data_IF_402170058957
#
_entry.id   IF_402170058957
#
_cell.length_a   1.000
_cell.length_b   1.000
_cell.length_c   1.000
_cell.angle_alpha   90.00
_cell.angle_beta   90.00
_cell.angle_gamma   90.00
#
_symmetry.space_group_name_H-M   'P 1'
#
loop_
_entity.id
_entity.type
_entity.pdbx_description
1 polymer ?
#
# COMPACT_ATOMS: atom_id res chain seq x y z
N UNK A 1 -54.07 25.32 -3.31
CA UNK A 1 -53.64 24.69 -4.19
C UNK A 1 -52.36 23.78 -4.42
N UNK A 2 -52.25 23.23 -3.43
CA UNK A 2 -51.10 22.33 -3.30
C UNK A 2 -50.71 21.39 -4.20
N UNK A 3 -49.92 22.07 -5.61
CA UNK A 3 -49.70 21.00 -6.41
C UNK A 3 -48.47 20.44 -6.41
N UNK A 4 -48.15 19.16 -6.69
CA UNK A 4 -47.26 18.07 -6.13
C UNK A 4 -45.56 18.81 -5.94
N UNK A 5 -45.37 18.64 -4.62
CA UNK A 5 -43.64 19.47 -4.81
C UNK A 5 -42.87 18.39 -4.86
N UNK A 6 -43.28 17.28 -4.76
CA UNK A 6 -42.77 15.94 -4.14
C UNK A 6 -43.11 14.35 -5.58
N UNK A 7 -42.42 14.95 -6.93
CA UNK A 7 -42.73 13.99 -7.99
C UNK A 7 -41.16 14.31 -8.70
N UNK A 8 -40.68 12.90 -9.21
CA UNK A 8 -39.19 13.00 -9.66
C UNK A 8 -39.29 13.86 -10.74
N UNK A 9 -39.95 14.42 -11.47
CA UNK A 9 -40.10 15.90 -12.16
C UNK A 9 -39.77 16.84 -11.41
N UNK A 10 -40.19 16.97 -10.01
CA UNK A 10 -39.59 18.11 -9.30
C UNK A 10 -38.65 18.35 -8.87
N UNK A 11 -37.78 16.89 -8.75
CA UNK A 11 -36.32 16.13 -8.18
C UNK A 11 -35.25 16.91 -9.47
N UNK A 12 -35.71 16.59 -10.37
CA UNK A 12 -34.97 16.77 -11.85
C UNK A 12 -34.77 18.53 -12.21
N UNK A 13 -36.14 19.29 -12.29
CA UNK A 13 -35.96 20.58 -12.26
C UNK A 13 -35.19 21.04 -11.52
N UNK A 14 -35.20 20.94 -9.79
CA UNK A 14 -34.45 21.74 -9.04
C UNK A 14 -33.05 21.37 -9.16
N UNK A 15 -32.43 20.33 -9.98
CA UNK A 15 -30.97 19.87 -9.95
C UNK A 15 -30.59 20.91 -11.07
N UNK A 16 -31.80 20.78 -12.03
CA UNK A 16 -31.30 21.79 -12.93
C UNK A 16 -31.07 23.17 -12.75
N UNK A 17 -32.11 23.81 -11.76
CA UNK A 17 -32.17 25.02 -11.83
C UNK A 17 -31.00 25.25 -10.70
N UNK A 18 -30.30 24.83 -9.84
CA UNK A 18 -29.55 24.85 -8.76
C UNK A 18 -28.12 24.24 -8.92
N UNK A 19 -27.77 23.92 -10.11
CA UNK A 19 -26.37 22.99 -9.81
C UNK A 19 -25.41 24.29 -10.76
N UNK A 20 -25.85 25.43 -10.64
CA UNK A 20 -24.83 26.74 -11.54
C UNK A 20 -23.89 27.67 -10.83
N UNK A 21 -24.10 27.83 -9.63
CA UNK A 21 -23.83 28.50 -8.64
C UNK A 21 -23.53 28.17 -7.33
N UNK A 22 -21.97 28.28 -6.66
CA UNK A 22 -21.58 27.75 -5.23
C UNK A 22 -22.94 28.09 -4.26
N UNK A 23 -23.63 28.93 -4.32
CA UNK A 23 -24.84 29.73 -3.16
C UNK A 23 -26.14 28.61 -3.84
N UNK A 24 -26.42 28.14 -5.18
CA UNK A 24 -27.34 27.35 -5.53
C UNK A 24 -26.94 26.04 -5.29
N UNK A 25 -26.00 25.65 -5.47
CA UNK A 25 -25.50 24.28 -4.70
C UNK A 25 -25.37 24.01 -3.53
N UNK A 26 -24.84 24.94 -2.93
CA UNK A 26 -25.22 24.51 -1.21
C UNK A 26 -26.46 24.70 -0.75
N UNK A 27 -27.57 25.53 -1.64
CA UNK A 27 -29.45 25.08 -1.24
C UNK A 27 -29.69 23.97 -1.80
N UNK A 28 -29.25 23.14 -2.62
CA UNK A 28 -29.43 21.67 -3.95
C UNK A 28 -28.79 21.13 -2.72
N UNK A 29 -27.64 21.42 -2.43
CA UNK A 29 -27.21 19.86 -1.17
C UNK A 29 -28.27 19.84 0.24
N UNK A 30 -28.60 20.87 0.50
CA UNK A 30 -29.13 21.03 1.87
C UNK A 30 -30.50 20.18 1.12
N UNK A 31 -31.34 20.47 0.35
CA UNK A 31 -32.49 19.95 -0.54
C UNK A 31 -32.38 18.62 -0.94
N UNK A 32 -31.50 17.71 -1.19
CA UNK A 32 -30.85 16.44 -1.56
C UNK A 32 -31.08 15.90 -0.31
N UNK A 33 -30.42 16.32 0.08
CA UNK A 33 -29.97 15.38 1.60
C UNK A 33 -31.78 15.73 2.31
N UNK A 34 -32.44 16.61 2.54
CA UNK A 34 -33.91 16.21 2.93
C UNK A 34 -34.89 15.40 1.98
N UNK A 35 -34.44 15.19 0.59
CA UNK A 35 -35.31 14.23 -0.20
C UNK A 35 -34.41 12.96 -0.21
N UNK A 36 -33.39 12.43 0.33
CA UNK A 36 -32.95 11.32 0.06
C UNK A 36 -33.53 10.05 -0.22
N UNK A 37 -34.65 9.85 1.00
CA UNK A 37 -35.58 9.03 0.98
C UNK A 37 -36.64 9.06 -0.11
N UNK A 38 -37.04 10.41 -0.57
CA UNK A 38 -37.73 10.10 -1.37
C UNK A 38 -36.70 9.91 -3.03
N UNK A 39 -36.09 9.78 -3.11
CA UNK A 39 -34.87 9.81 -4.10
C UNK A 39 -34.60 8.08 -4.61
N UNK A 40 -34.51 7.62 -3.23
CA UNK A 40 -34.64 6.00 -3.09
C UNK A 40 -35.83 5.16 -3.55
N UNK A 41 -37.20 6.00 -3.35
CA UNK A 41 -38.15 5.00 -3.16
C UNK A 41 -39.05 5.37 -4.79
N UNK A 42 -38.26 6.32 -5.35
CA UNK A 42 -38.65 6.82 -7.05
C UNK A 42 -37.44 6.26 -7.65
N UNK A 43 -36.30 5.87 -7.29
CA UNK A 43 -35.10 5.77 -8.30
C UNK A 43 -35.03 4.59 -9.39
N UNK A 44 -36.38 4.29 -9.77
CA UNK A 44 -36.61 3.62 -11.05
C UNK A 44 -37.11 4.28 -12.29
N UNK A 45 -37.66 5.33 -11.64
CA UNK A 45 -38.15 6.55 -12.89
C UNK A 45 -37.13 7.44 -12.36
N UNK A 46 -36.20 7.86 -11.66
CA UNK A 46 -35.33 9.05 -11.68
C UNK A 46 -34.21 8.26 -12.75
N UNK A 47 -33.99 6.97 -12.52
CA UNK A 47 -32.97 6.42 -13.66
C UNK A 47 -32.91 6.74 -15.31
N UNK A 48 -34.40 6.86 -15.52
CA UNK A 48 -34.44 7.31 -17.18
C UNK A 48 -33.95 8.88 -16.85
N UNK A 49 -34.33 9.69 -16.35
CA UNK A 49 -33.87 10.94 -16.25
C UNK A 49 -32.63 10.97 -16.00
N UNK A 50 -31.83 10.42 -15.60
CA UNK A 50 -30.91 10.96 -15.86
C UNK A 50 -29.73 11.05 -17.47
N UNK A 51 -30.35 10.88 -18.59
CA UNK A 51 -30.20 11.22 -19.46
C UNK A 51 -30.51 12.38 -19.92
N UNK A 52 -31.14 13.41 -18.93
CA UNK A 52 -31.43 14.84 -19.26
C UNK A 52 -30.27 15.46 -18.07
N UNK A 53 -29.68 15.01 -17.50
CA UNK A 53 -28.16 15.42 -16.69
C UNK A 53 -27.35 15.58 -17.34
N UNK A 54 -26.36 16.64 -17.39
CA UNK A 54 -25.09 16.75 -17.55
C UNK A 54 -24.20 16.56 -16.30
N UNK A 55 -23.61 15.21 -16.20
CA UNK A 55 -22.65 14.43 -15.33
C UNK A 55 -21.94 15.74 -14.91
N UNK A 56 -20.89 16.72 -15.62
CA UNK A 56 -20.39 17.60 -15.54
C UNK A 56 -20.67 18.79 -14.63
N UNK A 57 -21.83 19.41 -14.72
CA UNK A 57 -22.88 20.50 -14.76
C UNK A 57 -23.33 20.13 -13.29
N UNK A 58 -24.27 18.71 -13.06
CA UNK A 58 -25.03 18.78 -12.28
C UNK A 58 -25.25 17.27 -11.47
N UNK A 59 -23.75 17.50 -11.15
CA UNK A 59 -22.80 16.85 -10.50
C UNK A 59 -23.33 15.98 -9.03
N UNK A 60 -23.81 16.66 -8.53
CA UNK A 60 -24.49 16.57 -7.02
C UNK A 60 -25.83 15.68 -7.11
N UNK A 61 -26.66 16.52 -8.25
CA UNK A 61 -28.07 16.00 -8.22
C UNK A 61 -27.88 14.14 -8.92
N UNK A 62 -26.65 14.28 -9.88
CA UNK A 62 -26.68 12.91 -10.63
C UNK A 62 -26.28 12.09 -9.42
N UNK A 63 -25.16 12.64 -8.89
CA UNK A 63 -24.58 11.30 -7.67
C UNK A 63 -25.52 11.02 -6.43
N UNK A 64 -26.75 11.98 -6.20
CA UNK A 64 -27.98 11.28 -5.45
C UNK A 64 -28.55 9.80 -6.37
N UNK A 65 -29.34 10.67 -7.34
CA UNK A 65 -29.58 9.44 -8.17
C UNK A 65 -29.41 8.68 -8.84
N UNK A 66 -27.89 8.69 -8.73
CA UNK A 66 -27.53 7.10 -9.30
C UNK A 66 -27.05 6.39 -7.86
N UNK A 67 -26.48 6.94 -6.69
CA UNK A 67 -26.34 5.76 -5.55
C UNK A 67 -27.85 5.27 -5.57
N UNK A 68 -28.73 6.04 -5.93
CA UNK A 68 -30.19 5.45 -5.24
C UNK A 68 -30.49 4.29 -6.36
N UNK A 69 -30.50 4.64 -7.69
CA UNK A 69 -30.62 3.41 -8.85
C UNK A 69 -29.94 2.32 -8.86
N UNK A 70 -28.51 2.47 -7.91
CA UNK A 70 -27.51 1.54 -7.95
C UNK A 70 -27.70 0.61 -6.54
N UNK A 71 -28.37 0.93 -5.69
CA UNK A 71 -28.17 0.81 -3.92
C UNK A 71 -28.57 -0.87 -4.21
N UNK A 72 -29.68 -1.44 -5.13
CA UNK A 72 -30.18 -2.60 -5.04
C UNK A 72 -29.37 -3.89 -5.60
N UNK A 73 -29.77 -5.21 -5.16
CA UNK A 73 -28.73 -5.92 -6.03
C UNK A 73 -29.06 -6.38 -7.78
N UNK A 74 -28.26 -6.05 -8.10
CA UNK A 74 -27.95 -6.44 -9.91
C UNK A 74 -27.94 -7.70 -10.08
N UNK A 75 -29.27 -7.61 -11.27
CA UNK A 75 -28.38 -9.29 -12.12
C UNK A 75 -27.29 -8.59 -13.30
N UNK A 76 -26.59 -9.57 -13.91
CA UNK A 76 -25.63 -9.13 -14.55
C UNK A 76 -25.39 -8.28 -15.64
N UNK A 77 -26.57 -8.46 -16.04
CA UNK A 77 -27.02 -7.23 -17.51
C UNK A 77 -27.36 -5.84 -17.04
N UNK A 78 -27.75 -5.50 -15.70
CA UNK A 78 -27.81 -4.16 -14.97
C UNK A 78 -26.71 -3.89 -14.56
N UNK A 79 -26.01 -4.89 -14.05
CA UNK A 79 -24.38 -4.53 -13.67
C UNK A 79 -23.56 -3.74 -14.65
N UNK A 80 -24.01 -4.67 -15.95
CA UNK A 80 -22.89 -3.73 -17.46
C UNK A 80 -23.41 -2.41 -17.43
N UNK A 81 -24.61 -2.72 -17.64
CA UNK A 81 -25.15 -0.68 -17.30
C UNK A 81 -24.75 0.04 -16.57
N UNK A 82 -24.86 -0.15 -15.25
CA UNK A 82 -24.52 0.59 -14.10
C UNK A 82 -23.00 0.76 -14.42
N UNK A 83 -21.73 -0.50 -14.53
CA UNK A 83 -20.62 -0.05 -14.88
C UNK A 83 -19.98 1.26 -15.35
N UNK A 84 -20.88 1.06 -16.47
CA UNK A 84 -20.92 2.17 -17.59
C UNK A 84 -21.21 3.37 -17.11
N UNK A 85 -22.16 3.60 -16.74
CA UNK A 85 -22.82 4.58 -16.05
C UNK A 85 -22.49 5.52 -15.18
N UNK A 86 -21.88 4.69 -13.91
CA UNK A 86 -20.67 5.11 -12.86
C UNK A 86 -19.38 5.34 -13.52
N UNK A 87 -18.71 4.75 -14.14
CA UNK A 87 -17.50 5.02 -15.00
C UNK A 87 -17.57 6.25 -16.04
N UNK A 88 -18.73 6.40 -17.21
CA UNK A 88 -18.59 7.95 -17.05
C UNK A 88 -19.23 8.56 -16.38
N UNK A 89 -19.98 8.52 -15.44
CA UNK A 89 -19.93 9.80 -14.34
C UNK A 89 -18.67 10.03 -13.78
N UNK A 90 -18.19 8.94 -12.98
CA UNK A 90 -16.75 9.17 -12.53
C UNK A 90 -15.45 10.12 -13.42
N UNK A 91 -15.47 9.76 -14.77
CA UNK A 91 -14.78 10.42 -14.72
C UNK A 91 -15.06 12.30 -15.76
N UNK A 92 -16.81 12.19 -15.91
CA UNK A 92 -16.76 13.45 -16.48
C UNK A 92 -17.73 14.89 -14.97
N UNK A 93 -17.39 13.84 -13.69
CA UNK A 93 -18.34 14.63 -12.67
C UNK A 93 -17.46 15.98 -12.16
N UNK A 94 -17.96 16.96 -11.39
CA UNK A 94 -17.50 18.09 -11.05
C UNK A 94 -16.68 17.60 -9.37
N UNK A 95 -15.54 18.27 -9.15
CA UNK A 95 -14.72 17.04 -7.93
C UNK A 95 -15.58 18.16 -6.76
N UNK A 96 -15.57 19.53 -6.86
CA UNK A 96 -16.37 20.37 -5.70
C UNK A 96 -17.35 19.75 -5.14
N UNK A 97 -18.16 19.37 -6.28
CA UNK A 97 -19.75 19.30 -5.63
C UNK A 97 -19.60 17.63 -5.35
N UNK A 98 -18.61 16.77 -5.93
CA UNK A 98 -18.95 15.27 -5.18
C UNK A 98 -18.36 15.50 -3.91
N UNK A 99 -16.98 16.61 -3.55
CA UNK A 99 -17.28 16.95 -2.29
C UNK A 99 -18.00 16.68 -1.06
N UNK A 100 -18.87 17.35 -1.55
CA UNK A 100 -20.36 17.67 -0.41
C UNK A 100 -20.92 16.28 -0.02
N UNK A 101 -20.62 15.57 -0.96
CA UNK A 101 -21.40 14.19 -0.37
C UNK A 101 -20.53 12.84 -0.85
N UNK A 102 -19.07 13.03 -0.07
CA UNK A 102 -18.15 12.00 -0.13
C UNK A 102 -18.12 10.64 0.07
N UNK A 103 -19.43 10.33 0.85
CA UNK A 103 -19.83 8.96 1.28
C UNK A 103 -20.74 8.54 0.44
N UNK A 104 -21.03 9.03 0.24
CA UNK A 104 -22.56 8.61 -1.82
C UNK A 104 -21.51 8.36 -2.76
N UNK A 105 -20.59 9.06 -3.26
CA UNK A 105 -19.27 9.18 -4.39
C UNK A 105 -18.33 7.88 -3.99
N UNK A 106 -18.03 7.66 -2.70
CA UNK A 106 -17.44 6.04 -1.93
C UNK A 106 -18.27 5.26 -2.65
N UNK A 107 -19.46 5.45 -1.85
CA UNK A 107 -20.46 4.23 -1.86
C UNK A 107 -20.95 3.60 -3.50
N UNK A 108 -21.22 4.64 -4.57
CA UNK A 108 -20.93 4.05 -6.24
C UNK A 108 -19.74 3.64 -6.34
N UNK A 109 -18.44 4.02 -6.20
CA UNK A 109 -17.14 3.71 -6.34
C UNK A 109 -16.96 1.93 -5.87
N UNK A 110 -17.57 1.69 -4.76
CA UNK A 110 -17.22 1.00 -4.31
C UNK A 110 -18.39 -0.39 -4.69
N UNK A 111 -19.39 -0.37 -5.29
CA UNK A 111 -20.49 -0.78 -6.52
C UNK A 111 -19.74 -1.12 -7.22
N UNK A 112 -19.23 -0.18 -8.02
CA UNK A 112 -18.64 -0.18 -9.19
C UNK A 112 -17.53 -1.70 -9.21
N UNK A 113 -16.74 -1.49 -8.05
CA UNK A 113 -15.71 -2.60 -8.03
C UNK A 113 -16.17 -3.78 -7.54
N UNK A 114 -17.35 -4.30 -6.76
CA UNK A 114 -17.97 -5.07 -6.61
C UNK A 114 -18.64 -5.91 -8.19
N UNK A 115 -19.58 -4.72 -9.21
CA UNK A 115 -20.44 -5.14 -10.36
C UNK A 115 -18.97 -5.48 -10.93
N UNK A 116 -17.88 -4.81 -11.01
CA UNK A 116 -16.86 -5.29 -12.30
C UNK A 116 -15.99 -6.53 -11.83
N UNK A 117 -16.59 -7.01 -10.46
CA UNK A 117 -15.53 -8.43 -9.88
C UNK A 117 -16.92 -9.33 -10.32
N UNK A 118 -18.31 -9.45 -10.04
CA UNK A 118 -18.96 -10.18 -10.34
C UNK A 118 -18.79 -10.56 -11.81
N UNK A 119 -18.71 -9.69 -12.89
CA UNK A 119 -18.88 -9.63 -13.92
C UNK A 119 -17.40 -10.28 -14.67
N UNK A 120 -16.61 -10.53 -13.87
CA UNK A 120 -15.58 -11.46 -13.65
C UNK A 120 -14.38 -10.23 -14.73
N UNK A 121 -14.91 -8.91 -14.72
CA UNK A 121 -13.95 -7.49 -15.50
C UNK A 121 -13.12 -6.96 -14.82
N UNK A 122 -12.37 -6.73 -14.12
CA UNK A 122 -11.73 -6.28 -13.37
C UNK A 122 -11.48 -4.86 -13.86
N UNK A 123 -10.78 -5.09 -15.10
CA UNK A 123 -9.92 -4.00 -15.53
C UNK A 123 -10.59 -3.06 -16.00
N UNK A 124 -12.10 -3.56 -16.35
CA UNK A 124 -13.16 -2.37 -16.42
C UNK A 124 -12.75 -1.02 -15.54
N UNK A 125 -13.23 -1.32 -13.83
CA UNK A 125 -13.19 -0.72 -12.69
C UNK A 125 -11.56 0.59 -12.87
N UNK A 126 -10.60 -0.18 -12.75
CA UNK A 126 -9.19 0.33 -13.00
C UNK A 126 -9.04 2.02 -12.99
N UNK A 127 -9.43 2.08 -14.41
CA UNK A 127 -9.25 3.75 -14.70
C UNK A 127 -10.10 4.73 -13.91
N UNK A 128 -11.53 4.48 -14.12
CA UNK A 128 -12.33 4.85 -13.42
C UNK A 128 -11.89 5.31 -11.79
N UNK A 129 -11.48 3.85 -11.00
CA UNK A 129 -11.21 3.78 -10.09
C UNK A 129 -10.13 4.86 -9.07
N UNK A 130 -9.17 4.70 -10.22
CA UNK A 130 -8.04 5.42 -10.33
C UNK A 130 -8.56 7.14 -10.44
N UNK A 131 -9.02 7.45 -11.10
CA UNK A 131 -10.02 9.03 -11.64
C UNK A 131 -10.61 9.77 -10.05
N UNK A 132 -11.44 8.43 -9.29
CA UNK A 132 -12.30 8.72 -8.70
C UNK A 132 -11.66 8.95 -7.39
N UNK A 133 -9.61 8.10 -7.17
CA UNK A 133 -8.44 8.48 -5.79
C UNK A 133 -8.67 9.82 -5.80
N UNK A 134 -8.11 10.13 -7.66
CA UNK A 134 -7.87 11.90 -7.84
C UNK A 134 -8.59 12.81 -7.48
N UNK A 135 -9.67 12.40 -8.16
CA UNK A 135 -10.63 13.45 -7.21
C UNK A 135 -10.97 13.84 -5.73
N UNK A 136 -11.65 12.61 -5.34
CA UNK A 136 -11.66 12.57 -3.38
C UNK A 136 -10.43 13.01 -2.69
N UNK A 137 -9.02 12.81 -2.89
CA UNK A 137 -8.17 12.94 -2.26
C UNK A 137 -7.91 14.74 -2.17
N UNK A 138 -7.72 15.44 -1.13
CA UNK A 138 -7.01 16.29 -0.88
C UNK A 138 -5.90 16.71 -1.05
N UNK A 139 -4.50 15.58 -1.17
CA UNK A 139 -3.27 15.63 -1.47
C UNK A 139 -2.97 14.24 -1.87
N UNK A 140 -1.78 13.87 -2.30
CA UNK A 140 -1.32 12.80 -2.76
C UNK A 140 -1.17 11.88 -1.50
N UNK A 141 -0.44 11.87 -0.07
CA UNK A 141 -0.42 12.43 0.79
C UNK A 141 -1.26 11.39 1.80
N UNK A 142 -2.51 11.67 1.50
CA UNK A 142 -3.87 10.88 1.64
C UNK A 142 -4.02 9.84 1.37
N UNK A 143 -4.39 8.63 2.38
CA UNK A 143 -4.89 7.25 1.83
C UNK A 143 -6.71 7.67 2.09
N UNK A 144 -7.01 7.84 1.09
CA UNK A 144 -8.78 7.58 0.77
C UNK A 144 -9.01 5.90 0.95
N UNK A 145 -10.31 6.04 1.31
CA UNK A 145 -10.87 5.18 1.25
C UNK A 145 -11.22 3.38 0.03
N UNK A 146 -10.67 4.53 -0.84
CA UNK A 146 -11.10 3.75 -2.69
C UNK A 146 -9.34 2.96 -3.00
N UNK A 147 -7.91 3.36 -2.33
CA UNK A 147 -7.03 3.19 -2.87
C UNK A 147 -7.13 1.31 -2.49
N UNK A 148 -7.58 0.87 -1.39
CA UNK A 148 -7.35 -0.63 -1.14
C UNK A 148 -8.26 -1.32 -2.46
N UNK A 149 -9.30 -1.10 -2.60
CA UNK A 149 -10.20 -1.28 -4.01
C UNK A 149 -9.49 -1.07 -5.25
N UNK A 150 -9.08 0.17 -5.27
CA UNK A 150 -8.17 0.12 -6.60
C UNK A 150 -7.15 -0.68 -6.87
N UNK A 151 -6.46 -0.81 -5.51
CA UNK A 151 -5.25 -1.95 -5.47
C UNK A 151 -5.61 -3.85 -5.95
N UNK A 152 -7.04 -3.98 -5.07
CA UNK A 152 -7.56 -5.04 -5.26
C UNK A 152 -7.88 -5.41 -6.72
N UNK A 153 -8.57 -4.23 -7.42
CA UNK A 153 -8.94 -4.47 -9.19
C UNK A 153 -7.52 -4.67 -10.15
N UNK A 154 -6.13 -3.64 -9.72
CA UNK A 154 -5.17 -4.16 -10.40
C UNK A 154 -4.88 -5.55 -10.25
N UNK A 155 -4.61 -6.36 -8.79
CA UNK A 155 -3.98 -7.78 -8.16
C UNK A 155 -5.21 -8.67 -9.17
N UNK A 156 -6.66 -8.37 -9.18
CA UNK A 156 -7.61 -9.37 -9.89
C UNK A 156 -6.93 -9.35 -11.55
N UNK A 157 -7.00 -7.89 -12.01
CA UNK A 157 -6.85 -8.20 -13.53
C UNK A 157 -5.33 -8.06 -13.88
N UNK A 158 -4.71 -8.73 -13.11
CA UNK A 158 -2.99 -8.74 -13.09
C UNK A 158 -2.46 -7.26 -13.75
N UNK A 159 -2.93 -6.20 -13.44
CA UNK A 159 -2.81 -5.12 -14.15
C UNK A 159 -1.73 -4.33 -13.16
N UNK A 160 -0.35 -5.05 -12.62
CA UNK A 160 0.40 -4.52 -11.29
C UNK A 160 0.92 -3.06 -12.01
N UNK A 161 1.24 -2.49 -13.23
CA UNK A 161 1.90 -1.25 -13.67
C UNK A 161 1.06 0.16 -13.10
N UNK A 162 -0.29 -0.63 -13.29
CA UNK A 162 -1.10 0.51 -12.75
C UNK A 162 -1.41 0.49 -11.59
N UNK A 163 -1.28 -0.35 -10.49
CA UNK A 163 -1.11 -0.94 -8.94
C UNK A 163 0.08 0.17 -8.88
N UNK A 164 1.09 -0.05 -9.12
CA UNK A 164 2.29 1.12 -8.76
C UNK A 164 2.31 2.09 -8.98
N UNK A 165 1.66 2.96 -9.72
CA UNK A 165 1.58 4.82 -9.82
C UNK A 165 1.09 5.17 -8.71
N UNK A 166 0.29 4.42 -7.74
CA UNK A 166 -0.22 5.25 -6.65
C UNK A 166 0.46 4.80 -5.46
N UNK A 167 1.36 3.79 -5.52
CA UNK A 167 2.37 2.97 -4.55
C UNK A 167 3.63 3.62 -4.46
N UNK A 168 4.21 4.48 -5.88
CA UNK A 168 5.18 5.63 -5.86
C UNK A 168 5.20 6.52 -4.23
N UNK A 169 4.16 7.28 -3.95
CA UNK A 169 3.64 7.67 -3.32
C UNK A 169 3.81 8.22 -1.92
N UNK A 170 4.24 8.33 -0.78
CA UNK A 170 4.12 8.36 0.31
C UNK A 170 3.44 9.03 1.21
N UNK A 171 2.72 8.17 1.87
CA UNK A 171 1.44 8.11 2.15
C UNK A 171 1.41 9.06 4.18
N UNK A 172 0.89 9.72 4.47
CA UNK A 172 0.98 10.19 5.96
C UNK A 172 0.02 10.41 6.63
N UNK A 173 -1.09 10.46 5.94
CA UNK A 173 -2.15 10.59 6.40
C UNK A 173 -3.15 9.50 6.44
N UNK A 174 -3.97 8.66 7.53
CA UNK A 174 -4.85 7.51 6.91
C UNK A 174 -5.78 7.55 7.78
N UNK A 175 -7.62 7.87 7.81
CA UNK A 175 -8.38 7.69 8.52
C UNK A 175 -8.84 7.03 8.82
N UNK A 176 -8.73 5.27 8.25
CA UNK A 176 -9.21 4.16 8.61
C UNK A 176 -8.13 2.81 8.85
N UNK A 177 -7.90 2.48 9.86
CA UNK A 177 -6.96 1.40 10.06
C UNK A 177 -6.82 0.27 9.09
N UNK A 178 -8.40 -0.08 8.92
CA UNK A 178 -8.57 -1.33 7.81
C UNK A 178 -7.98 -1.22 6.42
N UNK A 179 -8.07 0.09 6.09
CA UNK A 179 -7.75 0.52 4.58
C UNK A 179 -6.06 0.90 4.51
N UNK A 180 -5.62 1.23 5.62
CA UNK A 180 -3.76 1.02 5.48
C UNK A 180 -3.76 -0.65 5.46
N UNK A 181 -4.17 -1.47 6.32
CA UNK A 181 -4.00 -3.13 6.33
C UNK A 181 -4.33 -3.42 5.04
N UNK A 182 -5.41 -2.94 3.84
CA UNK A 182 -5.53 -3.60 3.06
C UNK A 182 -4.53 -2.75 1.87
N UNK A 183 -4.22 -1.67 2.01
CA UNK A 183 -3.54 -0.93 1.16
C UNK A 183 -1.82 -1.48 0.98
N UNK A 184 -1.39 -1.78 2.29
CA UNK A 184 -0.38 -2.19 2.52
C UNK A 184 -0.19 -3.43 1.81
N UNK A 185 -1.10 -4.30 2.40
CA UNK A 185 -1.10 -6.17 2.14
C UNK A 185 -1.08 -6.35 0.29
N UNK A 186 -2.06 -5.52 -0.22
CA UNK A 186 -2.22 -5.19 -1.82
C UNK A 186 -1.10 -4.46 -2.16
N UNK A 187 -0.95 -3.61 -1.57
CA UNK A 187 0.36 -3.45 -2.74
C UNK A 187 1.99 -3.78 -2.10
N UNK A 188 1.87 -4.55 -1.22
CA UNK A 188 2.74 -5.49 -1.30
C UNK A 188 3.05 -6.83 -2.41
N UNK A 189 1.81 -7.22 -2.63
CA UNK A 189 1.84 -8.30 -3.54
C UNK A 189 1.87 -7.51 -4.64
N UNK A 190 1.25 -6.36 -5.58
CA UNK A 190 1.72 -5.92 -6.72
C UNK A 190 3.17 -5.80 -6.25
N UNK A 191 3.89 -5.25 -5.72
CA UNK A 191 5.09 -5.42 -5.54
C UNK A 191 6.34 -6.44 -5.63
N UNK A 192 5.91 -7.42 -4.99
CA UNK A 192 6.19 -8.75 -4.73
C UNK A 192 5.68 -9.32 -6.63
N UNK A 193 4.85 -9.50 -7.08
CA UNK A 193 4.25 -9.66 -8.44
C UNK A 193 5.74 -8.76 -9.69
N UNK A 194 5.87 -7.81 -9.22
CA UNK A 194 6.95 -6.99 -9.97
C UNK A 194 8.36 -7.13 -9.77
N UNK A 195 8.61 -8.18 -8.82
CA UNK A 195 10.03 -8.39 -8.20
C UNK A 195 10.86 -6.79 -7.59
N UNK A 196 9.79 -6.05 -7.24
CA UNK A 196 10.04 -4.75 -6.74
C UNK A 196 10.34 -5.19 -5.27
N UNK A 197 10.79 -5.68 -4.67
CA UNK A 197 11.17 -6.32 -3.02
C UNK A 197 11.29 -5.75 -2.06
N UNK A 198 12.05 -4.24 -2.30
CA UNK A 198 12.21 -3.75 -0.91
C UNK A 198 11.28 -2.88 -0.59
N UNK A 199 10.29 -2.34 -2.27
CA UNK A 199 8.75 -1.34 -1.84
C UNK A 199 7.86 -2.44 -0.84
N UNK A 200 8.11 -3.45 -1.47
CA UNK A 200 6.95 -5.10 -0.59
C UNK A 200 7.47 -4.99 0.68
N UNK A 201 8.69 -4.98 1.10
CA UNK A 201 9.24 -5.37 2.55
C UNK A 201 8.46 -3.97 3.53
N UNK A 202 9.06 -3.12 2.88
CA UNK A 202 8.78 -1.73 3.41
C UNK A 202 7.02 -1.79 3.95
N UNK A 203 6.27 -1.76 2.65
CA UNK A 203 4.84 -1.85 2.69
C UNK A 203 3.48 -3.30 3.69
N UNK A 204 4.93 -4.42 3.75
CA UNK A 204 4.30 -5.56 4.54
C UNK A 204 4.74 -5.30 5.77
N UNK A 205 5.64 -4.61 5.99
CA UNK A 205 6.28 -4.27 7.40
C UNK A 205 5.36 -3.00 7.99
N UNK A 206 4.90 -2.34 7.36
CA UNK A 206 3.88 -0.79 8.19
C UNK A 206 2.65 -2.21 8.40
N UNK A 207 2.37 -3.01 7.30
CA UNK A 207 0.73 -4.05 8.04
C UNK A 207 1.02 -4.60 9.60
N UNK A 208 2.60 -5.49 9.24
CA UNK A 208 2.70 -6.21 10.77
C UNK A 208 2.87 -4.85 11.61
N UNK A 209 3.63 -3.92 11.48
CA UNK A 209 3.42 -3.15 12.67
C UNK A 209 2.46 -2.15 12.81
N UNK A 210 1.51 -2.30 12.21
CA UNK A 210 0.16 -1.21 12.60
C UNK A 210 -0.07 -1.70 14.09
N UNK A 211 -0.97 -0.50 14.50
CA UNK A 211 -1.71 -0.77 15.97
C UNK A 211 -2.85 -1.31 15.33
N UNK A 212 -3.03 -2.69 16.44
CA UNK A 212 -4.08 -3.81 16.07
C UNK A 212 -4.77 -4.13 18.36
N UNK A 213 -5.90 -3.95 17.78
CA UNK A 213 -6.35 -4.11 19.04
C UNK A 213 -6.58 -5.91 19.40
N UNK A 214 -7.17 -6.75 17.74
CA UNK A 214 -7.46 -8.17 17.91
C UNK A 214 -6.51 -8.53 16.11
N UNK A 215 -5.91 -9.59 16.38
CA UNK A 215 -5.18 -10.05 15.36
C UNK A 215 -6.39 -10.34 14.02
N UNK A 216 -5.76 -9.90 12.98
CA UNK A 216 -6.76 -9.79 11.54
C UNK A 216 -5.87 -10.75 10.25
N UNK A 217 -6.67 -11.35 9.84
CA UNK A 217 -6.16 -12.53 8.85
C UNK A 217 -5.22 -12.02 7.68
N UNK A 218 -5.18 -10.82 7.68
CA UNK A 218 -4.59 -9.81 6.99
C UNK A 218 -3.33 -9.57 7.14
N UNK A 219 -3.08 -8.94 8.49
CA UNK A 219 -1.61 -8.92 9.32
C UNK A 219 -0.84 -10.54 9.26
N UNK A 220 -1.66 -11.53 9.55
CA UNK A 220 -1.10 -13.13 9.34
C UNK A 220 -0.58 -13.14 7.91
N UNK A 221 -1.53 -12.90 6.89
CA UNK A 221 -0.97 -13.17 5.57
C UNK A 221 0.11 -12.11 4.85
N UNK A 222 0.13 -10.96 5.31
CA UNK A 222 0.61 -10.09 5.27
C UNK A 222 2.53 -10.22 5.94
N UNK A 223 2.48 -10.63 6.96
CA UNK A 223 3.76 -11.73 7.93
C UNK A 223 4.61 -12.78 6.66
N UNK A 224 3.22 -13.42 6.80
CA UNK A 224 3.54 -14.66 5.88
C UNK A 224 4.53 -14.42 4.82
N UNK A 225 4.18 -13.67 3.76
CA UNK A 225 4.59 -13.24 2.68
C UNK A 225 6.09 -11.86 3.02
N UNK A 226 5.54 -11.45 4.15
CA UNK A 226 6.88 -10.72 4.75
C UNK A 226 8.29 -11.63 5.04
N UNK A 227 7.90 -13.16 5.65
CA UNK A 227 8.87 -14.10 6.19
C UNK A 227 9.64 -14.04 5.07
N UNK A 228 8.89 -14.45 3.49
CA UNK A 228 9.32 -14.82 2.37
C UNK A 228 10.29 -14.31 1.90
N UNK A 229 9.50 -12.81 1.13
CA UNK A 229 10.26 -11.64 0.41
C UNK A 229 11.61 -11.34 1.36
N UNK A 230 11.52 -11.71 2.92
CA UNK A 230 12.98 -11.25 3.97
C UNK A 230 13.89 -12.19 3.25
N UNK A 231 13.45 -13.43 3.11
CA UNK A 231 14.54 -14.84 2.77
C UNK A 231 14.59 -14.44 1.41
N UNK A 232 14.14 -14.24 0.35
CA UNK A 232 13.88 -13.92 -1.48
C UNK A 232 15.45 -12.46 -1.37
N UNK A 233 15.26 -11.55 -0.40
CA UNK A 233 15.73 -10.50 -0.82
C UNK A 233 17.06 -9.72 0.16
N UNK A 234 16.67 -10.05 1.32
CA UNK A 234 17.11 -10.24 2.00
C UNK A 234 18.49 -11.15 2.90
N UNK A 235 18.20 -12.23 2.21
CA UNK A 235 19.16 -13.32 2.45
C UNK A 235 18.85 -14.26 4.26
N UNK A 236 18.07 -13.67 4.77
CA UNK A 236 17.95 -13.82 6.16
C UNK A 236 16.78 -13.33 6.58
N UNK A 237 15.96 -13.35 7.73
CA UNK A 237 15.00 -12.82 8.21
C UNK A 237 15.11 -13.48 9.90
N UNK A 238 14.48 -12.19 10.53
CA UNK A 238 14.60 -12.21 11.84
C UNK A 238 13.26 -12.37 12.67
N UNK A 239 13.20 -12.83 13.52
CA UNK A 239 11.39 -13.03 13.77
C UNK A 239 11.54 -12.39 14.88
N UNK A 240 12.01 -11.57 15.51
CA UNK A 240 11.80 -10.45 16.70
C UNK A 240 10.70 -9.13 16.16
N UNK A 241 9.48 -9.37 16.16
CA UNK A 241 8.61 -8.02 16.14
C UNK A 241 9.35 -6.64 16.31
N UNK A 242 9.00 -5.66 16.54
CA UNK A 242 9.49 -4.33 16.60
C UNK A 242 8.47 -4.39 17.71
N UNK A 243 9.41 -3.21 18.88
CA UNK A 243 8.84 -2.90 20.39
C UNK A 243 7.39 -2.20 20.20
N UNK A 244 7.33 -1.33 19.36
CA UNK A 244 6.76 -0.67 19.05
C UNK A 244 5.22 -1.14 18.16
N UNK A 245 5.50 -2.23 17.87
CA UNK A 245 4.31 -2.89 16.93
C UNK A 245 3.31 -3.06 18.39
N UNK A 246 2.20 -3.32 17.92
CA UNK A 246 1.09 -4.28 18.60
C UNK A 246 1.62 -5.41 20.00
N UNK A 247 1.25 -5.83 21.17
CA UNK A 247 1.61 -6.16 21.83
C UNK A 247 0.75 -7.53 21.65
N UNK A 248 -0.60 -7.57 20.86
CA UNK A 248 -1.26 -8.77 20.05
C UNK A 248 -0.26 -9.34 18.81
N UNK A 249 -0.02 -8.69 17.99
CA UNK A 249 1.13 -9.02 17.06
C UNK A 249 2.09 -9.91 17.57
N UNK A 250 2.83 -9.14 18.57
CA UNK A 250 4.36 -9.37 19.09
C UNK A 250 3.91 -11.41 19.97
N UNK A 251 2.76 -11.36 20.68
CA UNK A 251 2.67 -12.66 20.99
C UNK A 251 1.76 -13.21 20.18
N UNK A 252 0.86 -12.86 19.11
CA UNK A 252 0.29 -14.19 18.52
C UNK A 252 1.03 -14.37 17.03
N UNK A 253 1.17 -13.51 16.48
CA UNK A 253 1.88 -14.12 14.99
C UNK A 253 2.60 -15.32 14.85
N UNK A 254 3.78 -15.23 15.81
CA UNK A 254 4.33 -16.44 15.76
C UNK A 254 3.35 -17.80 15.54
N UNK A 255 2.63 -17.95 16.11
CA UNK A 255 1.40 -19.06 16.33
C UNK A 255 0.48 -19.28 15.14
N UNK A 256 0.88 -18.35 14.22
CA UNK A 256 0.18 -18.47 12.82
C UNK A 256 0.92 -18.87 11.90
N UNK A 257 2.13 -18.51 12.04
CA UNK A 257 3.32 -18.32 10.93
C UNK A 257 4.35 -19.68 11.16
N UNK A 258 4.47 -20.60 11.97
CA UNK A 258 4.90 -21.23 12.57
C UNK A 258 6.12 -22.18 11.36
N UNK A 259 4.93 -23.21 10.11
CA UNK A 259 5.40 -23.64 9.07
C UNK A 259 6.73 -22.47 7.92
N UNK A 260 6.23 -20.79 7.99
CA UNK A 260 7.14 -19.55 7.95
C UNK A 260 8.68 -19.57 8.54
N UNK A 261 8.15 -20.11 9.78
CA UNK A 261 9.56 -19.65 10.78
C UNK A 261 10.47 -20.89 10.88
N UNK A 262 9.80 -21.98 10.68
CA UNK A 262 10.58 -23.03 10.24
C UNK A 262 11.47 -23.14 8.57
N UNK A 263 10.54 -22.72 7.90
CA UNK A 263 11.44 -22.24 6.92
C UNK A 263 12.58 -21.39 7.01
N UNK A 264 12.24 -20.12 7.47
CA UNK A 264 13.61 -19.23 7.92
C UNK A 264 14.99 -20.01 8.68
N UNK A 265 14.37 -20.85 9.58
CA UNK A 265 15.18 -21.45 10.15
C UNK A 265 16.39 -22.60 9.34
N UNK A 266 15.46 -23.13 8.82
CA UNK A 266 16.22 -24.34 7.44
C UNK A 266 17.05 -22.97 6.67
N UNK A 267 16.45 -21.94 5.90
CA UNK A 267 16.97 -21.43 5.28
C UNK A 267 18.39 -21.14 5.86
N UNK A 268 18.15 -20.82 7.10
CA UNK A 268 19.31 -20.18 8.16
C UNK A 268 21.15 -21.13 8.27
N UNK A 269 20.26 -22.59 7.78
CA UNK A 269 21.33 -23.57 7.92
C UNK A 269 22.35 -23.43 6.74
N UNK A 270 21.73 -23.09 5.31
CA UNK A 270 22.39 -22.68 4.60
C UNK A 270 22.55 -24.34 3.45
N UNK A 271 21.94 -24.95 3.88
CA UNK A 271 22.43 -26.20 3.15
C UNK A 271 20.44 -26.38 2.35
N UNK A 272 20.64 -26.82 1.38
CA UNK A 272 19.58 -27.05 -0.04
C UNK A 272 18.63 -28.24 0.44
N UNK A 273 19.07 -29.13 1.12
CA UNK A 273 18.29 -30.88 0.84
C UNK A 273 17.67 -30.47 2.60
N UNK A 274 18.16 -29.43 3.33
CA UNK A 274 17.20 -29.32 5.02
C UNK A 274 16.02 -28.46 4.57
N UNK A 275 16.44 -27.76 3.46
CA UNK A 275 14.95 -26.61 3.37
C UNK A 275 14.27 -27.60 2.20
N UNK A 276 14.03 -28.17 1.35
CA UNK A 276 13.91 -28.69 0.50
C UNK A 276 12.91 -29.97 1.58
N UNK A 277 13.33 -30.86 2.44
CA UNK A 277 12.92 -31.40 3.11
C UNK A 277 11.71 -30.55 4.24
N UNK A 278 12.22 -29.79 5.04
CA UNK A 278 11.60 -28.33 5.33
C UNK A 278 9.69 -28.24 4.29
N UNK A 279 10.18 -27.75 3.60
CA UNK A 279 9.77 -27.38 2.26
C UNK A 279 8.21 -28.57 2.12
N UNK A 280 8.85 -30.03 1.92
CA UNK A 280 7.86 -31.28 1.86
C UNK A 280 6.99 -31.33 2.85
N UNK A 281 7.57 -30.94 4.01
CA UNK A 281 6.83 -31.06 5.36
C UNK A 281 5.84 -30.60 5.57
N UNK A 282 5.68 -29.47 5.22
CA UNK A 282 5.15 -28.02 5.23
C UNK A 282 4.05 -27.81 3.66
N UNK A 283 4.33 -28.47 2.65
CA UNK A 283 3.64 -28.21 1.14
C UNK A 283 2.06 -27.91 1.03
N UNK A 284 1.23 -29.16 1.67
CA UNK A 284 0.26 -28.52 1.84
C UNK A 284 -0.03 -26.87 2.42
N UNK A 285 0.15 -26.22 3.31
CA UNK A 285 0.49 -25.51 4.36
C UNK A 285 0.28 -24.36 3.01
N UNK A 286 1.56 -24.27 2.24
CA UNK A 286 1.80 -23.47 1.65
C UNK A 286 1.40 -23.31 0.28
N UNK A 287 0.48 -24.19 -0.55
CA UNK A 287 -0.80 -24.29 -1.15
C UNK A 287 -1.59 -23.55 -0.72
N UNK A 288 -2.17 -23.91 0.16
CA UNK A 288 -3.65 -23.64 0.91
C UNK A 288 -3.57 -22.15 0.77
N UNK A 289 -2.49 -21.74 1.73
CA UNK A 289 -1.99 -19.86 1.66
C UNK A 289 -1.80 -19.10 0.46
N UNK A 290 -1.70 -20.19 -0.40
CA UNK A 290 -1.28 -19.42 -2.28
C UNK A 290 0.18 -18.94 -1.91
N UNK A 291 0.81 -19.42 -1.17
CA UNK A 291 2.48 -18.86 -1.51
C UNK A 291 3.52 -19.84 -2.06
N UNK A 292 3.41 -20.95 -2.33
CA UNK A 292 3.79 -21.91 -2.99
C UNK A 292 5.19 -21.36 -3.94
N UNK A 293 4.64 -20.35 -4.69
CA UNK A 293 4.96 -20.12 -5.97
C UNK A 293 6.63 -19.22 -5.55
N UNK A 294 6.56 -18.26 -4.14
CA UNK A 294 6.86 -17.67 -3.56
C UNK A 294 8.29 -18.36 -2.64
N UNK A 295 7.45 -19.40 -2.09
CA UNK A 295 8.32 -20.81 -1.14
C UNK A 295 9.44 -21.48 -2.36
N UNK A 296 9.52 -21.38 -3.47
CA UNK A 296 10.22 -21.75 -4.50
C UNK A 296 10.76 -20.93 -4.95
N UNK A 297 10.93 -19.46 -4.67
CA UNK A 297 11.74 -18.31 -5.04
C UNK A 297 12.78 -18.29 -3.58
N UNK A 298 12.15 -18.54 -2.49
CA UNK A 298 13.37 -18.99 -1.40
C UNK A 298 14.20 -19.87 -1.58
N UNK A 299 13.75 -21.00 -1.75
CA UNK A 299 14.78 -22.39 -2.91
C UNK A 299 16.21 -21.80 -3.72
N UNK A 300 15.13 -20.92 -4.40
CA UNK A 300 16.32 -20.16 -6.17
C UNK A 300 17.21 -19.32 -5.19
N UNK A 301 16.54 -18.40 -3.81
CA UNK A 301 17.85 -17.58 -3.40
C UNK A 301 18.73 -17.91 -2.83
N UNK A 302 18.88 -19.25 -1.79
CA UNK A 302 19.59 -19.92 -1.00
C UNK A 302 20.78 -20.18 -2.19
N UNK A 303 20.59 -20.52 -3.57
CA UNK A 303 22.22 -20.55 -4.10
C UNK A 303 22.39 -19.21 -4.45
N UNK A 304 21.84 -18.24 -4.36
CA UNK A 304 22.72 -16.62 -4.38
C UNK A 304 23.38 -16.42 -3.27
N UNK A 305 22.37 -16.78 -2.18
CA UNK A 305 22.97 -16.26 -1.10
C UNK A 305 24.47 -17.35 -0.49
N UNK A 306 24.45 -18.15 -1.18
CA UNK A 306 25.53 -18.98 -0.65
C UNK A 306 26.95 -18.78 -1.46
N UNK A 307 26.44 -18.31 -2.57
CA UNK A 307 27.42 -17.65 -3.88
C UNK A 307 27.96 -16.38 -2.81
N UNK A 308 27.15 -15.41 -2.94
CA UNK A 308 27.76 -14.08 -2.08
C UNK A 308 28.23 -13.91 -0.37
N UNK A 309 28.17 -15.15 0.05
CA UNK A 309 28.88 -15.82 1.11
C UNK A 309 30.45 -16.22 0.33
N UNK A 310 30.62 -17.19 -0.67
CA UNK A 310 31.80 -17.10 -1.30
C UNK A 310 32.49 -15.56 -1.33
N UNK A 311 32.44 -15.14 -2.13
CA UNK A 311 32.94 -13.62 -1.85
C UNK A 311 33.58 -13.19 -0.82
N UNK A 312 33.21 -13.47 0.12
CA UNK A 312 33.23 -13.16 1.40
C UNK A 312 35.36 -13.53 2.05
N UNK A 313 35.24 -15.03 1.85
CA UNK A 313 36.08 -15.76 1.98
C UNK A 313 37.20 -16.11 0.93
N UNK A 314 36.59 -16.01 -0.31
CA UNK A 314 37.82 -16.33 -1.37
C UNK A 314 38.19 -15.42 -2.23
N UNK A 315 38.96 -14.69 -2.90
CA UNK A 315 39.74 -13.66 -4.18
C UNK A 315 39.18 -14.75 -5.26
N UNK A 316 39.69 -15.81 -5.43
CA UNK A 316 39.57 -16.86 -6.46
C UNK A 316 39.34 -17.88 -6.59
N UNK A 317 38.20 -18.64 -6.87
CA UNK A 317 37.36 -19.87 -6.61
C UNK A 317 36.79 -20.75 -8.16
N UNK A 318 37.26 -22.16 -8.28
CA UNK A 318 37.16 -22.91 -9.28
C UNK A 318 35.49 -23.06 -9.51
N UNK A 319 34.69 -23.12 -10.78
CA UNK A 319 33.59 -23.54 -10.84
C UNK A 319 33.06 -24.44 -10.12
N UNK A 320 34.13 -25.53 -9.77
CA UNK A 320 33.54 -27.16 -9.45
C UNK A 320 33.86 -26.89 -7.89
N UNK A 321 34.56 -25.74 -7.30
CA UNK A 321 34.66 -25.62 -6.31
C UNK A 321 33.19 -24.70 -5.55
N UNK A 322 32.80 -23.99 -6.61
CA UNK A 322 31.61 -23.12 -5.85
C UNK A 322 30.39 -24.57 -6.67
N UNK A 323 30.55 -25.27 -7.24
CA UNK A 323 29.49 -25.56 -7.65
C UNK A 323 29.34 -26.79 -6.25
N UNK A 324 30.58 -27.57 -5.71
CA UNK A 324 30.47 -28.25 -4.46
C UNK A 324 30.35 -27.78 -3.50
N UNK A 325 30.39 -26.62 -3.15
CA UNK A 325 30.26 -25.80 -2.00
C UNK A 325 28.84 -25.47 -1.62
N UNK A 326 27.96 -25.11 -3.08
CA UNK A 326 26.66 -24.25 -3.16
C UNK A 326 25.99 -25.55 -3.41
N UNK A 327 26.48 -26.99 -3.10
CA UNK A 327 25.33 -28.10 -3.74
C UNK A 327 24.79 -27.91 -5.34
N UNK A 328 25.11 -28.03 -6.08
CA UNK A 328 24.86 -27.85 -7.12
C UNK A 328 25.70 -28.75 -8.29
N UNK A 329 24.60 -29.48 -9.29
CA UNK A 329 24.86 -30.48 -9.77
C UNK A 329 26.25 -30.71 -10.82
N UNK A 330 26.53 -29.30 -11.06
CA UNK A 330 27.97 -29.19 -12.45
C UNK A 330 28.17 -27.72 -11.91
N UNK A 331 29.91 -27.74 -12.50
CA UNK A 331 30.52 -26.27 -12.75
C UNK A 331 29.79 -25.11 -13.25
N UNK A 332 29.16 -26.40 -14.73
CA UNK A 332 28.26 -25.31 -15.72
C UNK A 332 27.01 -24.60 -15.06
N UNK A 333 26.42 -25.17 -14.26
CA UNK A 333 25.43 -24.47 -13.46
C UNK A 333 25.74 -23.50 -12.35
N UNK A 334 26.56 -23.52 -11.61
CA UNK A 334 27.27 -23.07 -11.27
C UNK A 334 28.04 -21.52 -11.83
N UNK A 335 28.50 -21.58 -13.30
CA UNK A 335 28.96 -20.86 -14.31
C UNK A 335 27.73 -19.86 -14.47
N UNK A 336 26.49 -20.72 -14.66
CA UNK A 336 25.26 -19.77 -15.20
C UNK A 336 24.27 -19.11 -13.95
N UNK A 337 24.65 -19.73 -12.46
CA UNK A 337 24.17 -18.74 -11.72
C UNK A 337 25.50 -17.86 -11.41
N UNK A 338 27.01 -17.42 -11.32
CA UNK A 338 27.34 -16.52 -10.99
C UNK A 338 27.11 -15.74 -12.39
N UNK A 339 27.03 -15.85 -13.63
CA UNK A 339 26.83 -15.12 -14.42
C UNK A 339 25.49 -14.71 -14.50
N UNK A 340 24.27 -14.32 -13.95
CA UNK A 340 23.05 -14.20 -13.87
C UNK A 340 23.30 -13.09 -12.68
N UNK A 341 24.19 -13.21 -11.39
CA UNK A 341 23.83 -12.58 -10.68
C UNK A 341 24.98 -11.76 -10.86
N UNK A 342 26.26 -11.40 -12.06
CA UNK A 342 27.29 -10.35 -12.26
C UNK A 342 26.12 -9.88 -13.06
N UNK A 343 24.98 -10.17 -14.06
CA UNK A 343 24.22 -9.54 -14.73
C UNK A 343 23.00 -8.78 -13.84
N UNK A 344 22.62 -9.31 -12.71
CA UNK A 344 21.59 -8.56 -11.93
C UNK A 344 22.37 -7.51 -10.91
N UNK A 345 23.78 -7.47 -11.01
CA UNK A 345 24.38 -6.77 -10.06
C UNK A 345 24.85 -6.94 -8.85
N UNK A 346 24.32 -8.30 -8.78
CA UNK A 346 24.22 -9.00 -6.63
C UNK A 346 26.03 -9.29 -6.51
N UNK A 347 26.59 -9.46 -7.53
CA UNK A 347 28.03 -9.75 -6.93
C UNK A 347 29.35 -8.73 -8.65
N UNK A 348 29.95 -8.84 -8.21
CA UNK A 348 31.04 -8.40 -8.87
C UNK A 348 32.27 -9.01 -9.23
N UNK A 349 32.21 -10.34 -9.80
CA UNK A 349 33.04 -11.35 -10.53
C UNK A 349 33.29 -11.46 -11.97
N UNK A 350 34.57 -11.82 -12.54
CA UNK A 350 35.13 -12.28 -13.90
C UNK A 350 34.96 -13.69 -14.18
N UNK A 351 34.45 -14.42 -14.91
CA UNK A 351 34.64 -15.47 -14.96
C UNK A 351 35.83 -16.23 -16.10
N UNK A 352 36.61 -16.61 -15.59
CA UNK A 352 37.65 -17.28 -16.55
C UNK A 352 37.28 -18.87 -16.79
N UNK A 353 36.56 -18.58 -18.31
CA UNK A 353 36.53 -20.51 -18.62
C UNK A 353 37.47 -21.12 -19.42
N UNK A 354 38.85 -20.67 -19.83
CA UNK A 354 39.64 -21.38 -19.72
C UNK A 354 40.56 -22.39 -18.39
N UNK A 355 40.62 -21.56 -17.68
CA UNK A 355 40.98 -22.41 -16.61
C UNK A 355 40.24 -22.91 -15.22
N UNK A 356 38.95 -22.20 -15.86
CA UNK A 356 37.52 -23.13 -14.80
C UNK A 356 37.35 -21.86 -13.55
N UNK A 357 37.87 -20.98 -13.89
CA UNK A 357 37.99 -20.06 -12.46
C UNK A 357 37.11 -18.65 -12.44
N UNK A 358 36.51 -18.29 -10.95
CA UNK A 358 35.99 -17.47 -10.82
C UNK A 358 36.56 -16.38 -10.01
N UNK A 359 37.19 -15.13 -9.86
CA UNK A 359 37.88 -14.22 -9.38
C UNK A 359 36.58 -13.07 -9.41
N UNK A 360 36.33 -13.31 -7.80
CA UNK A 360 35.78 -12.36 -6.97
C UNK A 360 36.21 -10.55 -6.96
N UNK A 361 35.45 -10.06 -7.02
CA UNK A 361 36.11 -8.67 -6.92
C UNK A 361 34.84 -7.26 -6.22
N UNK A 362 35.85 -6.07 -5.69
CA UNK A 362 35.22 -5.76 -4.75
C UNK A 362 34.11 -4.80 -6.07
N UNK A 363 33.23 -3.61 -5.09
CA UNK A 363 32.52 -3.04 -6.01
C UNK A 363 32.96 -1.50 -6.88
N UNK A 364 33.15 -1.60 -7.60
CA UNK A 364 33.71 -0.76 -8.98
C UNK A 364 33.57 0.66 -9.10
N UNK A 365 32.45 1.25 -7.55
CA UNK A 365 32.12 2.35 -7.57
C UNK A 365 33.10 3.11 -6.72
N UNK A 366 33.51 3.65 -7.63
CA UNK A 366 35.01 4.87 -7.05
C UNK A 366 34.32 6.33 -6.38
N UNK A 367 32.56 6.18 -6.35
CA UNK A 367 32.32 7.76 -5.74
C UNK A 367 32.53 9.06 -6.65
N UNK A 368 32.78 8.96 -8.08
CA UNK A 368 34.10 9.75 -8.68
C UNK A 368 33.27 10.48 -9.92
N UNK A 369 31.62 10.03 -9.89
CA UNK A 369 30.93 10.15 -11.28
C UNK A 369 29.79 10.87 -10.93
N UNK A 370 29.61 11.69 -12.27
CA UNK A 370 28.61 12.65 -12.19
C UNK A 370 27.18 12.01 -11.85
N UNK A 371 27.34 10.46 -11.95
CA UNK A 371 26.28 9.97 -11.71
C UNK A 371 26.05 9.77 -10.40
N UNK A 372 26.96 9.56 -9.37
CA UNK A 372 27.10 9.79 -8.16
C UNK A 372 26.71 11.28 -7.22
N UNK A 373 27.08 12.05 -7.60
CA UNK A 373 26.86 13.53 -7.72
C UNK A 373 25.36 13.55 -7.78
N UNK A 374 24.73 13.21 -9.23
CA UNK A 374 23.28 13.30 -9.38
C UNK A 374 22.25 12.28 -8.69
N UNK A 375 22.95 11.23 -7.97
CA UNK A 375 22.25 10.26 -6.89
C UNK A 375 22.44 10.91 -5.33
N UNK A 376 23.57 11.60 -4.71
CA UNK A 376 23.90 12.36 -4.04
C UNK A 376 22.57 13.43 -3.44
N UNK A 377 22.62 14.30 -4.35
CA UNK A 377 21.77 15.32 -4.96
C UNK A 377 20.76 15.39 -4.31
N UNK A 378 19.56 13.95 -5.39
CA UNK A 378 18.47 13.69 -4.87
C UNK A 378 18.14 13.25 -3.73
N UNK A 379 19.31 12.50 -3.19
CA UNK A 379 19.02 12.25 -1.89
C UNK A 379 19.22 13.35 -0.79
N UNK A 380 20.10 14.35 -1.25
CA UNK A 380 19.90 15.58 -0.36
C UNK A 380 18.57 15.79 -0.51
N UNK A 381 17.94 16.24 -1.55
CA UNK A 381 16.68 17.03 -2.29
C UNK A 381 15.28 16.60 -1.61
N UNK A 382 15.45 14.93 -1.47
CA UNK A 382 14.54 13.87 -0.68
C UNK A 382 14.70 14.46 1.04
N UNK A 383 15.71 14.25 1.72
CA UNK A 383 16.16 14.86 3.09
C UNK A 383 15.44 16.33 3.70
N UNK A 384 15.68 17.14 2.47
CA UNK A 384 15.14 18.83 2.62
C UNK A 384 13.84 18.64 3.12
N UNK A 385 13.06 17.86 1.61
CA UNK A 385 11.71 17.75 2.29
C UNK A 385 11.21 17.41 3.27
N UNK A 386 12.24 15.69 3.23
CA UNK A 386 11.25 15.75 4.64
C UNK A 386 11.90 16.33 6.07
N UNK A 387 12.79 16.78 6.07
CA UNK A 387 12.63 18.22 7.32
C UNK A 387 12.32 19.06 7.42
N UNK A 388 11.61 19.57 6.04
CA UNK A 388 10.80 20.93 5.84
C UNK A 388 9.37 20.22 6.45
N UNK A 389 9.13 18.83 6.41
CA UNK A 389 7.58 18.50 6.73
C UNK A 389 7.65 18.35 7.82
N UNK A 390 8.79 17.31 8.71
CA UNK A 390 9.31 17.55 9.78
C UNK A 390 8.75 18.74 10.68
N UNK A 391 9.39 19.58 10.80
CA UNK A 391 9.69 20.78 11.07
C UNK A 391 7.34 21.57 10.74
N UNK A 392 7.37 21.23 9.44
CA UNK A 392 5.82 21.16 9.67
C UNK A 392 4.87 21.09 10.27
N UNK A 393 5.11 19.60 10.63
CA UNK A 393 4.42 18.96 11.64
C UNK A 393 4.80 19.18 13.37
N UNK A 394 5.90 19.34 13.53
CA UNK A 394 5.96 20.12 15.01
C UNK A 394 5.17 21.14 15.40
N UNK A 395 5.28 22.33 14.28
CA UNK A 395 4.59 23.75 14.05
C UNK A 395 3.00 23.12 14.24
N UNK A 396 2.55 22.28 13.71
CA UNK A 396 0.69 21.89 14.18
C UNK A 396 0.85 20.90 15.14
N UNK A 397 1.57 20.35 15.51
CA UNK A 397 1.72 20.07 16.98
C UNK A 397 1.97 21.29 18.34
N UNK A 398 2.98 22.17 17.97
CA UNK A 398 2.95 23.14 18.92
C UNK A 398 1.94 23.91 19.04
N UNK A 399 0.96 23.96 17.94
CA UNK A 399 -0.06 24.83 18.04
C UNK A 399 -1.40 24.13 18.62
N UNK A 400 -1.28 22.52 18.71
CA UNK A 400 -2.05 22.27 19.17
C UNK A 400 -2.54 22.17 20.60
N UNK A 401 -4.24 22.89 20.98
CA UNK A 401 -4.81 22.99 22.23
C UNK A 401 -4.50 22.02 22.94
N UNK A 402 -4.50 20.29 22.48
CA UNK A 402 -4.53 19.57 23.47
C UNK A 402 -3.32 19.07 24.05
N UNK A 403 -1.84 19.38 23.27
CA UNK A 403 -0.49 19.36 23.24
C UNK A 403 -0.11 20.52 24.52
N UNK A 404 -0.79 21.39 24.09
CA UNK A 404 -0.30 22.72 24.66
C UNK A 404 -0.97 22.64 26.13
N UNK A 405 -2.32 21.76 26.68
CA UNK A 405 -3.21 21.78 27.73
C UNK A 405 -2.13 20.46 28.13
N UNK A 406 -1.59 19.44 28.03
CA UNK A 406 -0.50 18.56 28.85
C UNK A 406 0.64 19.09 28.75
N UNK A 407 1.54 19.95 27.80
CA UNK A 407 2.21 20.21 28.37
C UNK A 407 2.57 21.43 29.30
N UNK A 408 1.42 22.39 29.48
CA UNK A 408 1.11 23.66 30.67
C UNK A 408 0.91 22.96 31.59
N UNK A 409 0.64 22.06 31.99
CA UNK A 409 -0.06 21.14 33.12
C UNK A 409 1.42 20.32 33.30
N UNK A 410 2.32 19.66 32.78
CA UNK A 410 3.93 19.20 33.38
C UNK A 410 4.77 20.37 33.77
N UNK A 411 4.30 21.83 33.03
CA UNK A 411 5.26 23.17 32.97
C UNK A 411 4.69 23.39 34.56
N UNK A 412 3.91 23.50 34.89
CA UNK A 412 3.70 23.88 36.71
C UNK A 412 4.62 23.45 37.64
N UNK A 413 5.25 24.01 37.92
CA UNK A 413 5.98 23.40 39.05
C UNK A 413 4.74 23.26 40.37
N UNK A 414 4.67 22.55 41.33
CA UNK A 414 4.94 23.00 42.45
C UNK A 414 5.52 24.16 42.69
N UNK A 415 4.87 25.36 43.31
CA UNK A 415 5.49 26.70 43.19
C UNK A 415 5.50 26.44 44.86
N UNK A 416 6.29 25.21 45.24
CA UNK A 416 6.67 25.15 47.01
C UNK A 416 7.59 26.58 47.14
N UNK A 417 7.27 27.63 47.86
CA UNK A 417 7.58 29.17 48.06
C UNK A 417 8.40 29.10 48.73
N UNK A 418 8.57 27.96 49.44
CA UNK A 418 9.23 27.90 50.65
C UNK A 418 11.39 27.33 50.65
N UNK A 419 11.79 26.92 49.17
CA UNK A 419 13.11 26.58 49.17
C UNK A 419 13.78 28.33 48.42
N UNK A 420 13.88 29.36 49.14
CA UNK A 420 15.00 30.48 48.93
C UNK A 420 16.09 29.65 49.58
N UNK A 421 17.12 28.80 48.75
CA UNK A 421 18.47 29.39 49.41
C UNK A 421 19.74 30.50 48.93
N UNK A 422 19.63 31.64 49.74
CA UNK A 422 19.95 32.76 49.24
C UNK A 422 21.72 32.56 48.91
N UNK A 423 22.30 32.89 48.19
CA UNK A 423 23.63 32.68 47.00
C UNK A 423 24.83 32.95 48.17
N UNK A 424 25.41 32.45 48.73
CA UNK A 424 26.90 33.39 48.72
C UNK A 424 27.36 33.55 47.26
N UNK A 425 28.16 34.83 47.23
CA UNK A 425 28.79 35.44 46.62
C UNK A 425 30.25 35.38 46.69
N UNK A 426 31.09 34.39 45.74
CA UNK A 426 32.34 34.91 45.86
C UNK A 426 32.98 34.17 44.75
N UNK A 427 33.28 35.48 44.01
CA UNK A 427 34.54 35.44 42.90
C UNK A 427 35.44 35.50 42.77
N UNK A 428 36.80 34.53 42.69
CA UNK A 428 37.76 34.70 43.07
C UNK A 428 38.84 34.27 41.62
N UNK A 429 39.64 35.15 41.08
CA UNK A 429 40.05 35.35 39.83
C UNK A 429 41.17 33.72 39.50
#
# INVERSE_FOLDING_TARGET
MNLNMNSAESIVAQIQALSTTPRDISQLHTFLKQSDDLIRSESTRLASSLTQLDPSIHSLGFLYILDACTSGPAAKEQASEHVLTIARFVNACSTEQIRLAPEKFVSICKRLKDEVMMLAAPIRGIAPMLTAIRKLQSSTEHLTTLHPDFLLLCLSAKCYKKGLSILEDDIYEVDQPRDLLLYGYYGGMICIGQKRFRKALELLHNVVTAPLSNMSAITIEAYKKYILVSLIHLGQFNATVPKYASTVAQRNLKNFTQPYLELAVSYGTGKVTELETCIRQHREKFQNDNNFGLVRQVVSSIYKRNIQRLTQTYLTLSLEGIANSVQLNSPKEAEMHVLQMIQDGEIYATINQKDGMVRFLEDPEQYKSCAMIERIDSSIERMMTLSKKLTAADELMSCDPAYLSRVGKERAPRLDFDDYDPVPQKFTM
#
